data_IF_873243313293
#
_entry.id   IF_873243313293
#
_cell.length_a   1.000
_cell.length_b   1.000
_cell.length_c   1.000
_cell.angle_alpha   90.00
_cell.angle_beta   90.00
_cell.angle_gamma   90.00
#
_symmetry.space_group_name_H-M   'P 1'
#
loop_
_entity.id
_entity.type
_entity.pdbx_description
1 polymer ?
#
# COMPACT_ATOMS: atom_id res chain seq x y z
N UNK A 1 52.16 -13.81 -1.30
CA UNK A 1 52.41 -12.83 -2.42
C UNK A 1 51.59 -13.48 -3.66
N UNK A 2 50.52 -13.65 -4.32
CA UNK A 2 49.06 -13.23 -3.95
C UNK A 2 48.41 -14.58 -4.53
N UNK A 3 47.36 -15.03 -3.57
CA UNK A 3 47.06 -16.24 -4.31
C UNK A 3 45.38 -16.32 -3.23
N UNK A 4 45.04 -15.09 -2.95
CA UNK A 4 43.89 -14.75 -2.51
C UNK A 4 42.49 -13.75 -3.35
N UNK A 5 42.81 -13.34 -4.23
CA UNK A 5 41.77 -12.79 -5.37
C UNK A 5 40.94 -13.55 -5.41
N UNK A 6 40.90 -14.93 -6.58
CA UNK A 6 39.68 -15.54 -6.64
C UNK A 6 38.74 -15.94 -5.95
N UNK A 7 39.29 -16.16 -4.54
CA UNK A 7 37.90 -16.43 -3.23
C UNK A 7 37.40 -15.46 -2.82
N UNK A 8 38.21 -14.08 -2.96
CA UNK A 8 37.46 -13.03 -2.55
C UNK A 8 36.57 -12.19 -3.72
N UNK A 9 36.62 -12.58 -5.22
CA UNK A 9 35.72 -12.14 -5.48
C UNK A 9 34.49 -13.21 -5.63
N UNK A 10 34.65 -14.62 -5.74
CA UNK A 10 33.67 -15.24 -5.46
C UNK A 10 32.78 -14.75 -3.96
N UNK A 11 33.34 -14.63 -2.79
CA UNK A 11 32.50 -14.47 -1.91
C UNK A 11 31.70 -13.05 -2.22
N UNK A 12 32.55 -12.05 -2.76
CA UNK A 12 31.64 -10.99 -2.89
C UNK A 12 30.49 -11.14 -3.97
N UNK A 13 30.61 -11.98 -4.77
CA UNK A 13 29.48 -12.69 -5.82
C UNK A 13 28.67 -13.37 -5.44
N UNK A 14 28.65 -14.05 -4.09
CA UNK A 14 28.04 -14.99 -3.68
C UNK A 14 26.95 -13.97 -2.70
N UNK A 15 27.81 -12.48 -1.96
CA UNK A 15 26.97 -11.45 -1.37
C UNK A 15 25.82 -11.09 -2.26
N UNK A 16 26.66 -10.57 -3.42
CA UNK A 16 25.89 -10.01 -4.11
C UNK A 16 24.77 -10.68 -5.06
N UNK A 17 24.75 -12.02 -4.85
CA UNK A 17 23.65 -13.28 -4.95
C UNK A 17 22.67 -13.13 -4.08
N UNK A 18 23.05 -13.53 -3.06
CA UNK A 18 22.14 -13.30 -1.77
C UNK A 18 21.24 -11.67 -1.28
N UNK A 19 22.07 -10.67 -1.77
CA UNK A 19 20.85 -9.02 -1.68
C UNK A 19 20.35 -9.36 -2.91
N UNK A 20 20.45 -9.93 -4.08
CA UNK A 20 19.10 -10.38 -5.00
C UNK A 20 18.44 -10.83 -4.87
N UNK A 21 18.52 -12.10 -4.24
CA UNK A 21 17.71 -12.76 -3.89
C UNK A 21 16.73 -12.36 -2.93
N UNK A 22 17.15 -10.81 -1.72
CA UNK A 22 16.69 -11.06 -0.63
C UNK A 22 15.83 -9.52 -1.57
N UNK A 23 16.22 -8.74 -2.40
CA UNK A 23 15.33 -7.88 -3.14
C UNK A 23 14.61 -8.44 -3.95
N UNK A 24 14.67 -9.76 -4.33
CA UNK A 24 13.46 -10.03 -5.18
C UNK A 24 12.09 -10.98 -3.84
N UNK A 25 12.76 -11.39 -3.33
CA UNK A 25 11.65 -11.74 -2.12
C UNK A 25 10.84 -10.58 -1.66
N UNK A 26 11.56 -9.25 -1.34
CA UNK A 26 10.71 -8.38 -0.97
C UNK A 26 9.70 -7.75 -2.08
N UNK A 27 10.14 -7.64 -3.05
CA UNK A 27 9.34 -7.49 -4.39
C UNK A 27 7.92 -8.30 -4.49
N UNK A 28 8.06 -9.36 -4.19
CA UNK A 28 7.09 -10.60 -4.20
C UNK A 28 6.19 -10.06 -3.20
N UNK A 29 6.47 -9.94 -2.24
CA UNK A 29 5.86 -9.67 -0.87
C UNK A 29 5.78 -8.35 -1.24
N UNK A 30 6.07 -7.24 -1.47
CA UNK A 30 5.25 -5.80 -1.81
C UNK A 30 4.08 -6.00 -2.73
N UNK A 31 3.81 -6.78 -4.12
CA UNK A 31 2.97 -6.98 -5.23
C UNK A 31 1.94 -7.91 -4.25
N UNK A 32 1.90 -8.93 -3.68
CA UNK A 32 1.16 -9.31 -2.79
C UNK A 32 0.41 -8.84 -1.77
N UNK A 33 0.65 -7.89 -1.38
CA UNK A 33 0.75 -6.59 -0.52
C UNK A 33 -0.60 -5.74 -1.02
N UNK A 34 0.11 -5.29 -2.60
CA UNK A 34 -0.73 -4.37 -3.40
C UNK A 34 -1.63 -5.16 -3.95
N UNK A 35 -1.89 -6.60 -4.01
CA UNK A 35 -2.86 -7.25 -4.60
C UNK A 35 -3.75 -7.75 -3.50
N UNK A 36 -3.22 -7.77 -2.31
CA UNK A 36 -4.39 -7.97 -1.24
C UNK A 36 -5.26 -6.48 -0.96
N UNK A 37 -6.95 -6.65 -0.90
CA UNK A 37 -7.40 -5.55 -0.86
C UNK A 37 -8.32 -5.70 0.52
N UNK A 38 -7.34 -5.69 1.86
CA UNK A 38 -8.14 -5.67 3.40
C UNK A 38 -9.32 -5.12 3.31
N UNK A 39 -9.70 -3.53 2.67
CA UNK A 39 -10.64 -2.87 2.89
C UNK A 39 -10.68 -1.76 1.64
N UNK A 40 -11.89 -0.85 2.00
CA UNK A 40 -11.90 0.16 0.87
C UNK A 40 -11.80 1.30 1.36
N UNK A 41 -11.46 2.35 1.18
CA UNK A 41 -11.71 4.05 1.64
C UNK A 41 -12.58 4.41 0.36
N UNK A 42 -13.83 5.06 0.51
CA UNK A 42 -14.19 6.16 -0.27
C UNK A 42 -13.67 7.42 -0.01
N UNK A 43 -12.73 8.05 -0.88
CA UNK A 43 -12.04 9.49 -0.96
C UNK A 43 -12.88 10.34 -1.89
N UNK A 44 -13.27 11.44 -1.20
CA UNK A 44 -13.99 12.90 -1.88
C UNK A 44 -13.00 13.99 -2.22
N UNK A 45 -12.89 14.73 -2.98
CA UNK A 45 -11.43 15.16 -3.65
C UNK A 45 -11.80 16.51 -4.10
N UNK A 46 -12.28 17.92 -3.73
CA UNK A 46 -12.68 18.95 -4.43
C UNK A 46 -11.28 19.25 -5.15
N UNK A 47 -11.21 19.52 -6.60
CA UNK A 47 -9.63 20.37 -6.92
C UNK A 47 -10.20 21.71 -7.02
N UNK A 48 -11.17 22.52 -6.46
CA UNK A 48 -11.14 23.71 -6.60
C UNK A 48 -10.98 24.32 -5.30
N UNK A 49 -11.08 23.86 -3.93
CA UNK A 49 -10.51 24.14 -2.83
C UNK A 49 -9.38 23.60 -2.52
N UNK A 50 -9.34 22.19 -2.58
CA UNK A 50 -8.09 21.13 -2.20
C UNK A 50 -8.61 20.52 -1.50
N UNK A 51 -10.14 20.72 -1.32
CA UNK A 51 -10.50 20.04 -0.18
C UNK A 51 -10.40 18.19 -0.06
N UNK A 52 -9.64 17.39 0.72
CA UNK A 52 -10.11 16.23 0.88
C UNK A 52 -10.52 15.45 1.72
N UNK A 53 -11.41 14.42 1.47
CA UNK A 53 -11.95 14.08 2.98
C UNK A 53 -12.27 12.29 2.87
N UNK A 54 -12.36 11.23 3.83
CA UNK A 54 -12.03 10.23 3.45
C UNK A 54 -13.19 9.55 4.47
N UNK A 55 -13.80 8.78 3.65
CA UNK A 55 -14.69 7.29 4.30
C UNK A 55 -14.45 6.18 4.51
N UNK A 56 -14.62 5.27 5.51
CA UNK A 56 -14.54 4.01 5.89
C UNK A 56 -13.58 3.56 7.18
N UNK A 57 -12.94 2.38 7.18
CA UNK A 57 -12.94 1.34 6.24
C UNK A 57 -14.02 0.68 5.94
N UNK A 58 -14.64 0.22 4.57
CA UNK A 58 -15.72 -0.53 4.15
C UNK A 58 -15.14 -1.50 3.55
N UNK A 59 -16.41 -3.09 3.02
CA UNK A 59 -16.78 -3.42 2.44
C UNK A 59 -16.61 -3.45 1.27
N UNK A 60 -16.32 -4.15 -0.20
CA UNK A 60 -16.48 -3.91 -1.26
C UNK A 60 -17.54 -3.23 -1.94
N UNK A 61 -18.87 -3.79 -1.68
CA UNK A 61 -20.24 -3.57 -1.86
C UNK A 61 -20.50 -2.09 -0.80
N UNK A 62 -20.57 -2.05 0.09
CA UNK A 62 -20.98 -0.97 0.87
C UNK A 62 -20.32 0.60 0.66
N UNK A 63 -18.39 0.06 0.02
CA UNK A 63 -17.77 1.24 -0.20
C UNK A 63 -18.43 2.03 -1.49
N UNK A 64 -18.90 1.16 -2.50
CA UNK A 64 -19.61 1.56 -3.75
C UNK A 64 -20.67 2.32 -3.60
N UNK A 65 -21.72 1.86 -2.71
CA UNK A 65 -23.03 2.26 -1.87
C UNK A 65 -22.87 3.80 -1.44
N UNK A 66 -21.85 3.55 -0.49
CA UNK A 66 -21.57 4.95 0.18
C UNK A 66 -20.71 6.03 -1.43
N UNK A 67 -20.08 5.84 -2.42
CA UNK A 67 -19.55 6.71 -3.06
C UNK A 67 -20.86 6.80 -4.24
N UNK A 68 -21.20 5.95 -4.48
CA UNK A 68 -22.99 6.19 -4.93
C UNK A 68 -24.10 7.51 -4.53
N UNK A 69 -23.89 7.09 -3.18
CA UNK A 69 -25.18 8.34 -2.70
C UNK A 69 -24.02 9.43 -2.58
N UNK A 70 -23.04 9.36 -2.28
CA UNK A 70 -22.46 11.29 -2.39
C UNK A 70 -22.11 11.49 -3.45
N UNK A 71 -21.84 10.56 -4.39
CA UNK A 71 -21.88 11.32 -6.06
C UNK A 71 -23.56 11.77 -5.92
N UNK A 72 -24.25 11.47 -5.73
CA UNK A 72 -25.97 11.73 -6.04
C UNK A 72 -26.00 13.42 -5.38
N UNK A 73 -25.55 13.05 -3.61
CA UNK A 73 -25.24 14.24 -2.96
C UNK A 73 -24.51 15.74 -3.71
N UNK A 74 -23.74 15.52 -3.83
CA UNK A 74 -22.72 16.92 -4.59
C UNK A 74 -23.81 17.45 -5.53
N UNK A 75 -24.24 16.03 -6.44
CA UNK A 75 -24.67 16.39 -7.84
C UNK A 75 -25.61 17.38 -7.55
N UNK A 76 -26.87 17.19 -6.31
CA UNK A 76 -27.99 17.77 -6.02
C UNK A 76 -27.14 19.37 -5.49
N UNK A 77 -26.34 19.43 -4.95
CA UNK A 77 -25.87 20.61 -4.72
C UNK A 77 -24.89 20.95 -5.42
N UNK A 78 -25.07 20.59 -6.94
CA UNK A 78 -24.03 21.24 -8.32
C UNK A 78 -22.60 21.79 -8.14
N UNK A 79 -22.34 20.36 -7.35
CA UNK A 79 -20.57 20.28 -7.14
C UNK A 79 -20.26 19.23 -8.53
N UNK A 80 -20.23 19.03 -9.39
CA UNK A 80 -19.95 18.05 -10.17
C UNK A 80 -18.77 18.10 -10.32
N UNK A 81 -17.77 18.73 -10.25
CA UNK A 81 -16.45 18.71 -10.77
C UNK A 81 -15.80 18.26 -8.89
N UNK A 82 -16.30 17.71 -8.30
CA UNK A 82 -15.86 17.59 -6.96
C UNK A 82 -15.64 15.68 -7.06
N UNK A 83 -14.66 15.15 -7.16
CA UNK A 83 -13.97 13.90 -7.52
C UNK A 83 -14.49 12.55 -6.16
N UNK A 84 -15.66 11.55 -6.55
CA UNK A 84 -15.83 10.44 -5.35
C UNK A 84 -15.14 9.34 -5.88
N UNK A 85 -14.26 8.50 -5.29
CA UNK A 85 -13.72 7.67 -5.65
C UNK A 85 -12.93 6.15 -4.67
N UNK A 86 -13.56 5.57 -4.72
CA UNK A 86 -13.57 3.74 -4.24
C UNK A 86 -11.45 3.70 -4.47
N UNK A 87 -11.07 3.54 -3.42
CA UNK A 87 -10.09 3.06 -3.39
C UNK A 87 -9.84 1.83 -2.60
N UNK A 88 -8.56 1.01 -2.57
CA UNK A 88 -8.54 0.31 -2.06
C UNK A 88 -7.41 0.59 -0.63
N UNK A 89 -7.65 0.00 0.34
CA UNK A 89 -6.82 0.18 1.83
C UNK A 89 -6.45 -0.82 2.11
N UNK A 90 -5.05 -0.64 1.81
CA UNK A 90 -4.06 -1.78 2.81
C UNK A 90 -3.45 -1.38 3.63
N UNK A 91 -3.86 -2.57 5.27
CA UNK A 91 -4.07 -2.00 6.58
C UNK A 91 -2.75 -2.80 6.34
N UNK A 92 -1.74 -1.46 7.57
CA UNK A 92 -0.12 -2.28 7.80
C UNK A 92 -0.39 -3.64 8.58
N UNK A 93 0.81 -4.33 8.05
CA UNK A 93 0.94 -5.85 8.62
C UNK A 93 0.81 -5.35 10.45
N UNK A 94 0.07 -6.21 11.19
CA UNK A 94 0.46 -6.48 12.15
C UNK A 94 1.64 -6.50 12.82
N UNK A 95 1.79 -5.75 13.87
CA UNK A 95 3.47 -5.53 14.29
C UNK A 95 4.12 -6.96 14.75
N UNK A 96 5.20 -7.54 13.96
CA UNK A 96 5.46 -8.94 14.46
C UNK A 96 6.42 -8.62 15.69
N UNK A 97 5.73 -9.85 16.18
CA UNK A 97 5.85 -9.76 18.01
C UNK A 97 7.04 -9.00 18.67
N UNK A 98 6.76 -7.74 19.28
CA UNK A 98 7.94 -7.27 19.63
C UNK A 98 7.87 -7.95 21.19
N UNK A 99 9.31 -9.28 21.06
CA UNK A 99 9.75 -9.41 22.03
C UNK A 99 9.12 -8.57 23.17
N UNK A 100 8.18 -8.89 24.54
CA UNK A 100 8.28 -8.35 25.14
C UNK A 100 9.56 -8.49 26.15
N UNK A 101 10.65 -7.14 26.23
CA UNK A 101 11.86 -6.98 27.26
C UNK A 101 10.94 -6.99 28.48
N UNK A 102 10.64 -8.31 28.87
CA UNK A 102 10.16 -8.37 30.26
C UNK A 102 11.39 -7.04 31.05
N UNK A 103 10.76 -5.98 32.06
CA UNK A 103 12.13 -5.55 32.82
C UNK A 103 11.51 -6.59 33.91
#
# INVERSE_FOLDING_TARGET
MDDHAPDRLRDSVSTVQDLVADVLADQEAIEDRLDACDAYVVIVADPSTGALDSYGPFDGPAAMLDADRRRRDLDAGDLGDVNVAVVRHHLPDPPAGRHAVVS
#
